data_IF_334355852777
#
_entry.id   IF_334355852777
#
_cell.length_a   1.000
_cell.length_b   1.000
_cell.length_c   1.000
_cell.angle_alpha   90.00
_cell.angle_beta   90.00
_cell.angle_gamma   90.00
#
_symmetry.space_group_name_H-M   'P 1'
#
loop_
_entity.id
_entity.type
_entity.pdbx_description
1 polymer ?
#
# COMPACT_ATOMS: atom_id res chain seq x y z
N UNK A 1 -16.03 3.72 18.39
CA UNK A 1 -16.08 4.79 17.15
C UNK A 1 -17.71 5.01 16.62
N UNK A 2 -17.75 6.30 16.53
CA UNK A 2 -18.90 6.63 15.74
C UNK A 2 -18.96 6.12 14.62
N UNK A 3 -20.41 5.53 13.86
CA UNK A 3 -20.43 4.97 12.89
C UNK A 3 -20.31 5.84 11.87
N UNK A 4 -19.76 5.88 10.54
CA UNK A 4 -19.44 6.61 9.39
C UNK A 4 -18.69 7.94 9.72
N UNK A 5 -17.21 7.51 10.55
CA UNK A 5 -16.20 8.69 11.09
C UNK A 5 -15.38 9.10 9.73
N UNK A 6 -15.31 10.46 9.32
CA UNK A 6 -14.17 10.56 8.36
C UNK A 6 -13.15 11.21 9.28
N UNK A 7 -11.83 10.58 8.82
CA UNK A 7 -10.48 11.25 9.45
C UNK A 7 -9.74 11.75 8.41
N UNK A 8 -9.42 13.68 8.87
CA UNK A 8 -8.63 13.95 7.57
C UNK A 8 -7.25 14.10 8.02
N UNK A 9 -5.99 14.12 8.04
CA UNK A 9 -4.27 13.84 7.62
C UNK A 9 -4.10 12.70 7.41
N UNK A 10 -2.61 12.22 7.59
CA UNK A 10 -1.68 11.13 7.28
C UNK A 10 -2.30 9.85 8.00
N UNK A 11 -2.22 8.97 7.63
CA UNK A 11 -3.06 7.92 7.72
C UNK A 11 -2.45 7.14 8.56
N UNK A 12 -1.17 6.78 8.78
CA UNK A 12 -0.14 6.66 10.17
C UNK A 12 -0.35 6.93 11.02
N UNK A 13 -0.27 8.28 11.12
CA UNK A 13 -1.06 9.14 12.21
C UNK A 13 -2.49 8.64 13.13
N UNK A 14 -2.93 8.49 12.46
CA UNK A 14 -4.21 8.45 12.78
C UNK A 14 -4.87 7.28 12.99
N UNK A 15 -3.95 6.10 12.12
CA UNK A 15 -3.97 4.60 12.86
C UNK A 15 -3.42 4.82 14.31
N UNK A 16 -2.31 4.59 14.35
CA UNK A 16 -1.57 4.93 15.90
C UNK A 16 -2.05 5.63 16.67
N UNK A 17 -2.51 7.09 16.85
CA UNK A 17 -3.20 8.08 17.50
C UNK A 17 -4.81 7.60 18.33
N UNK A 18 -5.58 6.92 16.85
CA UNK A 18 -7.05 7.51 16.80
C UNK A 18 -7.36 5.68 16.71
N UNK A 19 -6.82 4.78 16.50
CA UNK A 19 -7.87 3.76 16.14
C UNK A 19 -7.45 2.68 16.99
N UNK A 20 -8.05 1.76 17.75
CA UNK A 20 -7.55 0.80 18.81
C UNK A 20 -6.75 -0.65 18.16
N UNK A 21 -6.97 -1.02 18.08
CA UNK A 21 -6.26 -2.62 18.12
C UNK A 21 -7.99 -3.39 17.96
N UNK A 22 -7.88 -4.39 16.88
CA UNK A 22 -8.79 -5.14 16.44
C UNK A 22 -10.51 -4.49 16.30
N UNK A 23 -10.57 -3.17 15.73
CA UNK A 23 -11.24 -2.71 15.31
C UNK A 23 -12.36 -2.49 14.25
N UNK A 24 -11.59 -2.85 13.35
CA UNK A 24 -12.41 -3.18 11.59
C UNK A 24 -12.30 -4.69 11.47
N UNK A 25 -13.22 -4.94 10.72
CA UNK A 25 -14.09 -6.23 10.35
C UNK A 25 -13.23 -6.26 9.09
N UNK A 26 -13.50 -5.59 8.19
CA UNK A 26 -12.79 -5.16 6.60
C UNK A 26 -12.18 -4.33 6.23
N UNK A 27 -11.00 -4.48 5.74
CA UNK A 27 -10.26 -2.95 5.32
C UNK A 27 -9.77 -3.26 3.67
N UNK A 28 -10.29 -1.84 2.99
CA UNK A 28 -9.82 -1.78 1.67
C UNK A 28 -9.04 -1.12 0.96
N UNK A 29 -7.46 -0.72 0.24
CA UNK A 29 -6.86 -0.22 0.27
C UNK A 29 -6.27 -0.12 -1.17
N UNK A 30 -6.14 0.98 -1.53
CA UNK A 30 -6.25 1.31 -2.60
C UNK A 30 -5.09 2.45 -3.42
N UNK A 31 -3.58 2.19 -2.68
CA UNK A 31 -2.66 3.61 -2.23
C UNK A 31 -2.36 3.70 -3.62
N UNK A 32 -1.56 4.70 -3.83
CA UNK A 32 -0.93 5.48 -5.46
C UNK A 32 -0.18 4.16 -5.81
N UNK A 33 -0.62 4.03 -7.02
CA UNK A 33 0.72 3.10 -7.28
C UNK A 33 1.85 3.86 -8.46
N UNK A 34 2.87 3.56 -7.19
CA UNK A 34 4.39 4.12 -8.12
C UNK A 34 4.70 3.77 -9.51
N UNK A 35 4.12 3.85 -10.39
CA UNK A 35 3.80 3.76 -11.65
C UNK A 35 4.34 5.13 -12.40
N UNK A 36 4.95 5.21 -12.15
CA UNK A 36 5.52 6.73 -13.39
C UNK A 36 4.39 7.36 -13.78
N UNK A 37 3.03 6.90 -13.25
CA UNK A 37 2.02 7.83 -14.45
C UNK A 37 1.43 9.27 -13.78
N UNK A 38 2.03 10.18 -14.34
CA UNK A 38 1.57 11.72 -13.95
C UNK A 38 -0.06 11.25 -13.72
N UNK A 39 -0.94 11.82 -13.10
CA UNK A 39 -1.90 11.89 -13.00
C UNK A 39 -2.42 13.16 -13.41
N UNK A 40 -1.79 13.89 -13.91
CA UNK A 40 -1.93 15.41 -14.58
C UNK A 40 -3.09 15.61 -16.05
N UNK A 41 -3.64 14.24 -16.02
CA UNK A 41 -4.32 14.26 -17.06
C UNK A 41 -6.13 14.79 -17.05
N UNK A 42 -6.61 14.67 -15.60
CA UNK A 42 -8.01 14.31 -15.47
C UNK A 42 -8.36 15.43 -14.39
N UNK A 43 -7.63 17.14 -14.35
CA UNK A 43 -7.90 17.98 -13.52
C UNK A 43 -7.62 19.25 -14.19
N UNK A 44 -7.07 19.56 -15.16
CA UNK A 44 -7.01 20.61 -16.19
C UNK A 44 -7.90 21.94 -16.03
N UNK A 45 -9.36 21.17 -15.61
CA UNK A 45 -10.34 22.06 -15.81
C UNK A 45 -10.93 22.46 -14.25
N UNK A 46 -10.47 23.32 -13.48
CA UNK A 46 -11.19 24.41 -12.74
C UNK A 46 -11.46 24.73 -11.15
N UNK A 47 -10.62 23.63 -10.33
CA UNK A 47 -10.66 24.10 -9.10
C UNK A 47 -9.43 24.55 -8.80
N UNK A 48 -9.44 25.53 -7.70
CA UNK A 48 -8.51 27.14 -7.09
C UNK A 48 -8.05 25.68 -6.31
N UNK A 49 -6.58 25.63 -6.38
CA UNK A 49 -5.75 25.03 -5.42
C UNK A 49 -5.55 25.29 -3.91
N UNK A 50 -5.33 24.18 -3.22
CA UNK A 50 -5.03 24.12 -1.86
C UNK A 50 -3.68 23.64 -1.67
N UNK A 51 -2.83 24.36 -0.88
CA UNK A 51 -1.68 23.42 -0.87
C UNK A 51 -1.95 21.96 -0.27
N UNK A 52 -2.46 21.42 0.64
CA UNK A 52 -2.66 20.32 0.89
C UNK A 52 -3.17 19.07 -0.04
N UNK A 53 -3.52 19.65 -1.21
CA UNK A 53 -4.05 18.72 -2.36
C UNK A 53 -2.62 18.98 -3.43
N UNK A 54 -1.90 19.83 -3.17
CA UNK A 54 -0.61 19.67 -3.77
C UNK A 54 0.92 18.66 -3.42
N UNK A 55 0.38 18.64 -2.16
CA UNK A 55 1.28 17.71 -1.63
C UNK A 55 0.91 16.28 -1.53
N UNK A 56 -0.66 15.98 -1.54
CA UNK A 56 -1.25 14.56 -1.86
C UNK A 56 -0.73 14.05 -3.49
N UNK A 57 -0.17 15.06 -4.74
CA UNK A 57 -0.31 14.77 -5.99
C UNK A 57 0.62 14.41 -6.44
N UNK A 58 1.84 15.04 -5.85
CA UNK A 58 2.87 14.66 -6.30
C UNK A 58 3.34 12.94 -6.11
N UNK A 59 2.82 11.67 -7.33
CA UNK A 59 2.94 10.42 -6.54
C UNK A 59 4.08 10.24 -6.98
N UNK A 60 5.36 10.29 -6.17
CA UNK A 60 7.01 10.31 -6.29
C UNK A 60 6.62 10.00 -4.97
N UNK A 61 7.36 8.99 -4.33
CA UNK A 61 8.10 8.65 -3.38
C UNK A 61 9.73 9.21 -3.49
N UNK A 62 9.96 9.73 -3.00
CA UNK A 62 11.51 10.32 -2.72
C UNK A 62 11.78 9.46 -1.79
N UNK A 63 12.90 8.83 -2.10
CA UNK A 63 14.17 8.61 -0.97
C UNK A 63 14.47 9.86 -0.03
N UNK A 64 14.05 10.38 1.50
CA UNK A 64 14.16 11.05 2.17
C UNK A 64 14.62 11.07 3.37
N UNK A 65 14.91 11.46 3.92
CA UNK A 65 15.52 11.76 5.79
C UNK A 65 14.13 10.99 6.47
N UNK A 66 13.22 11.03 5.77
CA UNK A 66 12.08 10.44 6.78
C UNK A 66 11.99 9.18 6.01
N UNK A 67 11.61 8.91 4.97
CA UNK A 67 12.39 7.11 4.34
C UNK A 67 12.75 6.36 5.33
N UNK A 68 14.49 7.34 5.40
CA UNK A 68 15.45 6.14 6.01
C UNK A 68 15.38 6.06 7.31
N UNK A 69 14.62 7.21 8.17
CA UNK A 69 14.15 6.97 9.28
C UNK A 69 12.90 5.59 9.42
N UNK A 70 11.90 6.20 9.21
CA UNK A 70 11.25 4.55 8.56
C UNK A 70 11.77 3.46 8.30
N UNK A 71 12.75 3.48 7.10
CA UNK A 71 12.97 2.59 7.07
C UNK A 71 14.20 1.81 8.44
N UNK A 72 15.05 2.53 8.73
CA UNK A 72 15.42 2.14 9.98
C UNK A 72 15.17 1.70 11.17
N UNK A 73 13.71 2.12 11.42
CA UNK A 73 13.02 1.66 12.40
C UNK A 73 12.32 0.25 11.91
N UNK A 74 11.84 0.03 11.03
CA UNK A 74 11.73 -1.41 10.37
C UNK A 74 12.60 -2.41 10.58
N UNK A 75 13.71 -1.81 10.44
CA UNK A 75 15.20 -3.06 10.68
C UNK A 75 15.15 -3.41 11.88
N UNK A 76 14.84 -2.45 12.67
CA UNK A 76 15.68 -2.56 14.23
C UNK A 76 14.83 -2.58 15.21
N UNK A 77 13.60 -2.54 15.02
CA UNK A 77 12.63 -2.35 16.16
C UNK A 77 11.33 -3.27 15.71
N UNK A 78 11.48 -3.67 14.37
CA UNK A 78 9.98 -5.18 13.82
C UNK A 78 10.97 -6.57 14.43
N UNK A 79 9.66 -7.27 14.10
CA UNK A 79 9.93 -8.87 13.76
C UNK A 79 11.40 -9.05 12.85
N UNK A 80 11.72 -9.99 13.03
CA UNK A 80 13.00 -10.77 12.25
C UNK A 80 12.29 -11.05 10.98
N UNK A 81 11.56 -11.51 10.37
CA UNK A 81 10.72 -11.53 9.21
C UNK A 81 10.83 -10.36 8.38
N UNK A 82 10.10 -9.20 9.20
CA UNK A 82 10.32 -8.03 8.35
C UNK A 82 11.69 -6.99 8.54
N UNK A 83 12.34 -7.59 9.28
CA UNK A 83 13.65 -6.44 9.08
C UNK A 83 14.36 -7.18 7.86
N UNK A 84 14.09 -8.65 8.37
CA UNK A 84 15.28 -9.22 7.14
C UNK A 84 14.52 -9.22 5.73
N UNK A 85 13.53 -9.02 5.53
CA UNK A 85 12.29 -8.65 3.98
C UNK A 85 13.07 -7.08 3.40
N UNK A 86 12.88 -6.40 4.72
CA UNK A 86 13.38 -5.00 4.21
C UNK A 86 14.70 -4.67 3.54
N UNK A 87 16.24 -5.25 4.62
CA UNK A 87 17.08 -5.37 4.05
C UNK A 87 17.32 -6.10 3.03
N UNK A 88 16.46 -7.51 2.70
CA UNK A 88 16.48 -7.77 0.95
C UNK A 88 16.26 -7.02 0.08
N UNK A 89 14.89 -5.84 0.48
CA UNK A 89 14.38 -5.20 -0.85
C UNK A 89 15.81 -4.20 -0.64
N UNK A 90 16.05 -3.84 0.00
CA UNK A 90 17.16 -2.60 0.07
C UNK A 90 18.02 -3.28 -0.55
N UNK A 91 18.68 -4.48 -0.75
CA UNK A 91 19.63 -4.83 -1.21
C UNK A 91 19.07 -5.17 -2.76
N UNK A 92 18.50 -5.56 -2.94
CA UNK A 92 17.63 -5.83 -4.35
C UNK A 92 17.28 -4.74 -5.24
N UNK A 93 16.90 -3.84 -5.00
CA UNK A 93 16.49 -2.62 -6.07
C UNK A 93 17.29 -1.24 -5.27
N UNK A 94 17.77 -1.37 -4.33
CA UNK A 94 18.74 0.05 -4.07
C UNK A 94 17.68 1.18 -3.12
N UNK A 95 18.57 2.36 -3.11
CA UNK A 95 17.41 3.15 -2.16
C UNK A 95 17.12 4.03 -3.14
N UNK A 96 16.23 3.95 -3.58
CA UNK A 96 15.22 4.39 -4.82
C UNK A 96 13.93 4.56 -4.55
N UNK A 97 12.72 5.30 -5.18
CA UNK A 97 11.47 5.78 -5.18
C UNK A 97 10.71 4.53 -4.45
N UNK A 98 11.18 3.55 -5.16
CA UNK A 98 10.26 1.89 -4.82
C UNK A 98 10.65 1.45 -3.41
N UNK A 99 12.67 1.69 -3.20
CA UNK A 99 12.37 1.56 -1.87
C UNK A 99 11.60 1.99 -0.94
N UNK A 100 11.40 3.88 -1.19
CA UNK A 100 10.75 4.04 -0.60
C UNK A 100 9.53 4.17 -0.28
N UNK A 101 8.62 3.90 -1.29
CA UNK A 101 7.19 3.41 -1.04
C UNK A 101 6.74 2.04 -0.89
N UNK A 102 8.05 1.21 -0.74
CA UNK A 102 7.90 -0.32 -0.02
C UNK A 102 7.65 0.16 1.40
N UNK A 103 8.54 0.63 1.98
CA UNK A 103 9.50 1.32 3.10
C UNK A 103 7.89 1.97 3.96
N UNK A 104 7.44 3.09 3.19
CA UNK A 104 6.23 3.57 3.35
C UNK A 104 4.63 2.97 3.74
N UNK A 105 4.68 1.60 2.57
CA UNK A 105 3.32 0.81 3.05
C UNK A 105 3.61 0.21 3.93
N UNK A 106 5.06 -0.92 4.02
CA UNK A 106 5.48 -1.49 5.09
C UNK A 106 4.82 -1.30 6.26
N UNK A 107 4.83 0.05 6.72
CA UNK A 107 4.56 0.52 8.27
C UNK A 107 3.11 0.93 8.34
N UNK A 108 2.92 1.20 7.34
CA UNK A 108 1.12 1.41 7.03
C UNK A 108 0.41 -0.08 7.16
N UNK A 109 0.92 -1.12 6.74
CA UNK A 109 0.45 -2.36 6.30
C UNK A 109 0.48 -2.87 8.16
N UNK A 110 1.77 -2.92 8.33
CA UNK A 110 1.53 -3.30 9.56
C UNK A 110 0.51 -2.43 10.57
N UNK A 111 0.16 -1.30 10.84
CA UNK A 111 -0.87 -0.56 11.50
C UNK A 111 -2.07 -1.84 10.90
N UNK A 112 -2.45 -1.63 9.94
CA UNK A 112 -3.57 -2.15 9.36
C UNK A 112 -3.73 -3.29 10.00
N UNK A 113 -2.85 -4.13 9.79
CA UNK A 113 -2.59 -5.49 10.74
C UNK A 113 -3.23 -5.54 12.42
N UNK A 114 -2.65 -4.67 12.52
CA UNK A 114 -3.20 -4.23 14.26
C UNK A 114 -4.53 -3.93 14.13
N UNK A 115 -4.80 -3.07 13.70
CA UNK A 115 -6.32 -2.59 13.74
C UNK A 115 -7.29 -3.25 13.07
N UNK A 116 -7.04 -4.42 12.31
CA UNK A 116 -7.97 -5.36 12.02
C UNK A 116 -8.40 -6.28 12.96
N UNK A 117 -9.77 -7.35 13.08
CA UNK A 117 -10.40 -7.81 13.94
C UNK A 117 -9.74 -9.31 13.56
N UNK A 118 -9.12 -10.41 14.33
CA UNK A 118 -9.25 -11.79 14.08
C UNK A 118 -9.77 -12.22 12.94
N UNK A 119 -10.85 -12.11 12.92
CA UNK A 119 -11.87 -12.10 11.66
C UNK A 119 -12.17 -11.82 10.61
N UNK A 120 -11.28 -10.97 11.08
CA UNK A 120 -11.12 -9.97 9.47
C UNK A 120 -10.50 -10.06 8.29
N UNK A 121 -10.85 -9.26 7.12
CA UNK A 121 -10.21 -9.53 5.98
C UNK A 121 -9.37 -7.83 5.42
N UNK A 122 -8.53 -7.69 4.64
CA UNK A 122 -7.75 -6.88 4.00
C UNK A 122 -7.72 -7.17 2.34
N UNK A 123 -7.97 -6.24 2.03
CA UNK A 123 -8.30 -5.64 0.17
C UNK A 123 -7.11 -4.87 -0.43
N UNK A 124 -6.21 -5.16 -0.50
CA UNK A 124 -4.88 -4.47 -1.54
C UNK A 124 -5.13 -4.55 -2.61
N UNK A 125 -5.57 -3.31 -3.38
CA UNK A 125 -5.50 -3.10 -5.16
C UNK A 125 -3.89 -2.69 -5.30
N UNK A 126 -3.69 -3.54 -6.08
CA UNK A 126 -1.98 -3.31 -6.82
C UNK A 126 -1.89 -3.03 -8.22
N UNK A 127 -1.40 -2.17 -8.57
CA UNK A 127 -0.62 -2.05 -9.68
C UNK A 127 -0.07 -2.92 -10.45
N UNK A 128 0.38 -3.69 -11.76
CA UNK A 128 1.45 -4.48 -11.97
C UNK A 128 2.97 -3.81 -10.98
N UNK A 129 3.63 -2.82 -11.32
CA UNK A 129 4.87 -2.61 -10.75
C UNK A 129 5.16 -2.57 -9.51
N UNK A 130 4.34 -2.90 -8.00
CA UNK A 130 4.41 -2.86 -7.16
C UNK A 130 3.94 -4.09 -6.16
N UNK A 131 2.66 -4.86 -7.40
CA UNK A 131 1.73 -5.94 -6.47
C UNK A 131 2.98 -7.03 -5.99
N UNK A 132 3.84 -7.83 -6.82
CA UNK A 132 4.59 -8.54 -6.45
C UNK A 132 5.71 -8.70 -5.25
N UNK A 133 6.01 -7.24 -5.14
CA UNK A 133 6.85 -6.88 -3.66
C UNK A 133 5.97 -6.55 -2.46
N UNK A 134 4.66 -5.93 -2.97
CA UNK A 134 3.44 -5.98 -1.83
C UNK A 134 2.96 -7.29 -1.28
N UNK A 135 2.98 -8.07 -2.40
CA UNK A 135 2.72 -9.50 -1.93
C UNK A 135 3.46 -10.64 -0.64
N UNK A 136 4.92 -9.99 -0.80
CA UNK A 136 5.82 -10.94 0.22
C UNK A 136 6.12 -10.06 1.02
N UNK A 137 5.66 -8.63 1.21
CA UNK A 137 5.21 -7.80 2.05
C UNK A 137 4.10 -8.23 3.15
N UNK A 138 2.71 -7.83 2.90
CA UNK A 138 1.91 -9.45 3.21
C UNK A 138 2.25 -10.72 3.38
N UNK A 139 2.75 -11.32 2.92
CA UNK A 139 2.63 -12.69 2.98
C UNK A 139 4.11 -12.36 4.35
N UNK A 140 4.99 -11.74 4.87
CA UNK A 140 5.66 -10.91 6.17
C UNK A 140 4.63 -10.95 7.61
N UNK A 141 3.66 -9.92 6.79
CA UNK A 141 3.04 -9.20 8.11
C UNK A 141 1.64 -10.39 8.21
N UNK A 142 0.70 -10.68 7.63
CA UNK A 142 -0.44 -11.16 7.61
C UNK A 142 -0.11 -12.92 7.87
N UNK A 143 1.13 -13.22 7.39
CA UNK A 143 1.52 -14.82 6.91
C UNK A 143 1.04 -15.53 5.68
N UNK A 144 1.70 -15.89 4.89
CA UNK A 144 1.76 -16.94 3.67
C UNK A 144 0.60 -17.91 3.72
N UNK A 145 0.08 -18.12 5.19
CA UNK A 145 -1.54 -18.89 4.78
C UNK A 145 -2.27 -18.35 5.42
N UNK A 146 -1.94 -16.91 5.53
CA UNK A 146 -3.18 -16.27 5.50
C UNK A 146 -3.48 -15.55 4.16
N UNK A 147 -2.97 -15.94 3.15
CA UNK A 147 -3.44 -15.49 1.78
C UNK A 147 -4.42 -16.04 1.06
N UNK A 148 -5.76 -15.61 0.77
CA UNK A 148 -6.82 -16.27 0.91
C UNK A 148 -7.27 -16.58 -1.05
N UNK A 149 -6.90 -14.73 -1.53
CA UNK A 149 -7.05 -15.10 -3.32
C UNK A 149 -6.27 -14.17 -4.02
N UNK A 150 -5.61 -13.92 -4.86
CA UNK A 150 -5.51 -12.61 -6.32
C UNK A 150 -6.69 -12.58 -7.04
N UNK A 151 -7.38 -11.74 -6.64
CA UNK A 151 -8.47 -11.20 -7.46
C UNK A 151 -7.90 -10.15 -9.02
N UNK A 152 -8.51 -10.85 -9.68
CA UNK A 152 -8.37 -10.05 -11.12
C UNK A 152 -9.36 -8.98 -11.59
N UNK A 153 -8.84 -7.69 -11.21
CA UNK A 153 -10.13 -6.38 -11.61
C UNK A 153 -9.89 -6.35 -13.09
N UNK A 154 -10.77 -6.64 -13.53
CA UNK A 154 -10.95 -6.50 -15.54
C UNK A 154 -11.29 -4.95 -15.67
N UNK A 155 -10.20 -3.81 -15.93
CA UNK A 155 -10.51 -2.87 -16.33
C UNK A 155 -11.46 -2.64 -18.14
N UNK A 156 -10.76 -3.79 -18.92
CA UNK A 156 -11.27 -3.01 -20.52
C UNK A 156 -11.63 -4.09 -21.12
N UNK A 157 -12.60 -4.51 -21.95
CA UNK A 157 -12.77 -5.49 -22.33
C UNK A 157 -11.97 -5.95 -23.74
N UNK A 158 -11.53 -5.02 -24.44
CA UNK A 158 -10.65 -5.10 -25.13
C UNK A 158 -8.54 -4.69 -24.74
N UNK A 159 -7.92 -4.92 -25.19
CA UNK A 159 -6.39 -4.04 -24.74
C UNK A 159 -6.11 -3.47 -25.81
N UNK A 160 -5.97 -2.23 -25.05
CA UNK A 160 -5.70 -1.02 -25.75
C UNK A 160 -4.37 -1.42 -26.75
N UNK A 161 -4.59 -1.33 -28.52
CA UNK A 161 -3.13 -1.51 -29.22
C UNK A 161 -2.00 -0.26 -27.89
N UNK A 162 -0.85 -1.54 -27.94
CA UNK A 162 0.27 -0.59 -27.32
C UNK A 162 1.48 -0.52 -28.70
N UNK A 163 2.04 0.58 -28.90
CA UNK A 163 3.37 0.74 -29.56
C UNK A 163 4.21 -0.68 -29.26
N UNK A 164 4.42 -0.77 -27.54
CA UNK A 164 5.47 -1.42 -27.50
C UNK A 164 4.54 -2.51 -26.19
N UNK A 165 4.79 -3.66 -26.40
CA UNK A 165 3.93 -4.85 -25.22
C UNK A 165 2.93 -4.66 -25.78
N UNK A 166 2.16 -5.43 -24.81
CA UNK A 166 1.28 -6.34 -24.50
C UNK A 166 0.34 -5.09 -24.14
N UNK A 167 -0.98 -5.12 -24.75
CA UNK A 167 -2.01 -4.45 -23.74
C UNK A 167 -2.56 -4.66 -22.02
N UNK A 168 -2.43 -4.41 -21.07
CA UNK A 168 -2.88 -4.43 -20.26
C UNK A 168 -4.32 -4.51 -20.14
N UNK A 169 -4.99 -5.34 -19.14
CA UNK A 169 -6.63 -5.43 -19.11
C UNK A 169 -7.35 -5.18 -17.42
N UNK A 170 -5.46 -5.74 -16.96
CA UNK A 170 -6.32 -6.07 -15.26
C UNK A 170 -5.72 -5.76 -14.31
N UNK A 171 -6.32 -5.33 -13.33
CA UNK A 171 -5.03 -4.61 -12.21
C UNK A 171 -5.64 -6.02 -10.98
N UNK A 172 -4.61 -6.06 -10.36
CA UNK A 172 -4.57 -7.40 -9.34
C UNK A 172 -5.25 -6.90 -7.64
N UNK A 173 -5.96 -7.33 -7.01
CA UNK A 173 -6.42 -7.37 -5.90
C UNK A 173 -5.93 -8.71 -4.97
N UNK A 174 -5.18 -8.09 -3.78
CA UNK A 174 -4.55 -9.32 -3.60
C UNK A 174 -5.78 -9.12 -2.22
N UNK A 175 -6.07 -10.46 -1.32
CA UNK A 175 -7.36 -10.82 -0.77
C UNK A 175 -6.34 -11.19 0.63
N UNK A 176 -6.02 -10.94 1.77
CA UNK A 176 -5.76 -11.51 2.82
C UNK A 176 -6.75 -11.74 4.32
N UNK A 177 -6.85 -12.78 5.16
CA UNK A 177 -7.15 -12.71 6.22
C UNK A 177 -6.37 -12.26 7.58
N UNK A 178 -6.22 -11.54 9.12
CA UNK A 178 -5.74 -11.45 10.11
C UNK A 178 -5.76 -13.00 10.35
N UNK A 179 -6.33 -14.09 10.51
CA UNK A 179 -6.12 -15.14 10.82
C UNK A 179 -7.02 -16.28 10.24
N UNK A 180 -6.62 -17.56 10.76
CA UNK A 180 -7.58 -18.80 10.34
C UNK A 180 -8.98 -18.66 10.68
N UNK A 181 -9.38 -17.58 11.74
CA UNK A 181 -10.66 -17.95 11.93
C UNK A 181 -11.69 -16.63 11.03
N UNK A 182 -11.30 -16.94 9.80
CA UNK A 182 -12.36 -16.14 8.74
C UNK A 182 -13.85 -16.39 8.47
#
# INVERSE_FOLDING_TARGET
>A
MQNRTLFFGDNLEILRKKIPDETFDLIYLDPPFNSNRSYNVLFKEGMQESPAQVHAFEDTWHWTADSKATYDHLVRETNEDISSLMQALEKLVGPNDMLAYLTMMTVRLIELHRVLKKTGSIYLHCDPTASHYLKIILDAIFGKTNFRNEIIWKRSNSPKAQSKGLGTQHDVILFYTKSDRF
#
